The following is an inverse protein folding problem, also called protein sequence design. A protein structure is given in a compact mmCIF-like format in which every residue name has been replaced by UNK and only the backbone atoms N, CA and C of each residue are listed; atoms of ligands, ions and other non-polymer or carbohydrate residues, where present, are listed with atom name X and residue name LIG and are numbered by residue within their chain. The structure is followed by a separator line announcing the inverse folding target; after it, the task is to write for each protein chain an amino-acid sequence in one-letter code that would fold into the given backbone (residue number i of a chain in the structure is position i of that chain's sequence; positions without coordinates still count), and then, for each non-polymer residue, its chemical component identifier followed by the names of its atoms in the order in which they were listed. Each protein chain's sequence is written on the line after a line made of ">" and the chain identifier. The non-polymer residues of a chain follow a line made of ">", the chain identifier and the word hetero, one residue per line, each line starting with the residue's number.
data_IF_418630331348
#
_entry.id   IF_418630331348
#
_cell.length_a   1.000
_cell.length_b   1.000
_cell.length_c   1.000
_cell.angle_alpha   90.00
_cell.angle_beta   90.00
_cell.angle_gamma   90.00
#
_symmetry.space_group_name_H-M   'P 1'
#
loop_
_entity.id
_entity.type
_entity.pdbx_description
1 polymer ?
#
# COMPACT_ATOMS: atom_id res chain seq x y z
N UNK A 1 6.71 20.07 -2.07
CA UNK A 1 6.33 20.14 -3.43
C UNK A 1 7.51 19.58 -4.00
N UNK A 2 7.84 18.61 -4.53
CA UNK A 2 8.70 17.57 -4.69
C UNK A 2 9.03 16.25 -4.15
N UNK A 3 7.77 15.58 -3.22
CA UNK A 3 7.71 14.42 -2.75
C UNK A 3 8.22 13.42 -3.04
N UNK A 4 7.20 13.09 -4.93
CA UNK A 4 6.95 12.40 -6.21
C UNK A 4 8.56 12.19 -6.56
N UNK A 5 9.02 13.85 -7.07
CA UNK A 5 10.24 14.46 -7.36
C UNK A 5 11.22 13.43 -6.98
N UNK A 6 11.62 13.41 -5.34
CA UNK A 6 12.51 12.90 -5.12
C UNK A 6 12.28 11.24 -4.49
N UNK A 7 11.09 10.59 -4.59
CA UNK A 7 10.95 9.75 -4.53
C UNK A 7 11.34 8.58 -6.21
N UNK A 8 10.73 9.68 -6.86
CA UNK A 8 11.91 9.32 -8.33
C UNK A 8 13.19 8.79 -8.64
N UNK A 9 13.83 10.22 -8.08
CA UNK A 9 15.41 9.92 -7.75
C UNK A 9 16.01 8.90 -7.25
N UNK A 10 15.19 8.44 -5.91
CA UNK A 10 15.62 7.56 -5.14
C UNK A 10 15.33 5.99 -5.90
N UNK A 11 14.24 5.77 -6.26
CA UNK A 11 13.43 4.65 -7.37
C UNK A 11 14.32 4.25 -8.44
N UNK A 12 14.98 5.45 -9.23
CA UNK A 12 15.82 5.73 -10.65
C UNK A 12 17.14 4.81 -9.87
N UNK A 13 17.45 4.45 -8.71
CA UNK A 13 19.09 3.82 -8.39
C UNK A 13 18.76 2.31 -8.35
N UNK A 14 16.95 1.66 -8.34
CA UNK A 14 16.98 0.47 -8.31
C UNK A 14 17.40 -0.10 -10.13
N UNK A 15 18.04 -0.70 -10.14
CA UNK A 15 18.28 -2.01 -11.17
C UNK A 15 16.84 -1.96 -12.05
N UNK A 16 17.12 -1.82 -13.51
CA UNK A 16 16.42 -1.87 -14.28
C UNK A 16 15.10 -3.06 -14.56
N UNK A 17 16.19 -4.34 -14.44
CA UNK A 17 15.62 -5.41 -14.23
C UNK A 17 15.21 -6.01 -13.21
N UNK A 18 14.65 -5.10 -12.17
CA UNK A 18 13.58 -5.05 -10.93
C UNK A 18 12.74 -3.90 -11.32
N UNK A 19 11.42 -4.82 -10.96
CA UNK A 19 9.91 -4.42 -11.41
C UNK A 19 9.44 -4.05 -9.57
N UNK A 20 9.23 -2.55 -9.45
CA UNK A 20 8.67 -2.35 -8.46
C UNK A 20 7.05 -1.84 -8.31
N UNK A 21 6.78 -2.51 -7.34
CA UNK A 21 4.87 -2.54 -7.02
C UNK A 21 4.52 -1.46 -6.30
N UNK A 22 3.23 -0.65 -6.56
CA UNK A 22 3.13 0.55 -5.72
C UNK A 22 1.92 0.78 -5.47
N UNK A 23 1.72 0.34 -3.96
CA UNK A 23 -0.18 0.91 -3.65
C UNK A 23 -0.07 2.08 -3.03
N UNK A 24 -1.00 2.95 -3.41
CA UNK A 24 -0.99 4.41 -2.45
C UNK A 24 -1.27 3.98 -0.84
N UNK A 25 -0.29 4.69 0.10
CA UNK A 25 -1.25 4.99 1.56
C UNK A 25 -2.52 5.54 2.00
N UNK A 26 -2.69 6.26 3.29
CA UNK A 26 -3.69 7.56 3.78
C UNK A 26 -3.37 8.97 3.07
N UNK A 27 -2.19 9.36 3.11
CA UNK A 27 -1.52 10.32 3.08
C UNK A 27 -1.24 10.43 1.61
N UNK A 28 -1.29 9.39 0.63
CA UNK A 28 -0.94 9.79 -0.69
C UNK A 28 -2.23 10.78 -1.35
N UNK A 29 -1.82 11.28 -2.46
CA UNK A 29 -2.70 12.12 -3.27
C UNK A 29 -3.83 11.29 -3.69
N UNK A 30 -4.67 10.29 -3.12
CA UNK A 30 -5.82 9.66 -3.58
C UNK A 30 -7.00 10.02 -2.62
N UNK A 31 -8.27 8.94 -2.99
CA UNK A 31 -9.11 9.43 -2.21
C UNK A 31 -8.96 9.08 -0.42
N UNK A 32 -9.48 9.12 0.30
CA UNK A 32 -9.08 8.88 1.64
C UNK A 32 -9.79 7.71 1.90
N UNK A 33 -10.88 7.18 1.24
CA UNK A 33 -11.64 6.12 1.48
C UNK A 33 -11.48 4.87 1.02
N UNK A 34 -11.24 3.80 1.42
CA UNK A 34 -10.94 2.05 1.11
C UNK A 34 -11.94 2.33 0.13
N UNK A 35 -11.62 1.55 -1.17
CA UNK A 35 -10.73 1.30 -1.53
C UNK A 35 -10.53 2.24 -2.38
N UNK A 36 -8.71 2.59 -2.43
CA UNK A 36 -8.17 4.08 -2.96
C UNK A 36 -7.63 3.36 -4.68
N UNK A 37 -7.93 4.25 -5.30
CA UNK A 37 -7.63 4.02 -6.90
C UNK A 37 -5.75 4.17 -6.44
N UNK A 38 -5.02 4.08 -7.82
CA UNK A 38 -3.83 4.05 -7.65
C UNK A 38 -3.63 5.49 -7.66
N UNK A 39 -2.12 6.58 -7.12
CA UNK A 39 -1.96 7.76 -7.37
C UNK A 39 -1.96 8.30 -8.83
N UNK A 40 -2.77 8.77 -8.82
CA UNK A 40 -3.12 9.88 -10.25
C UNK A 40 -1.62 9.99 -11.22
N UNK A 41 -1.32 9.95 -12.59
CA UNK A 41 -0.30 9.83 -13.22
C UNK A 41 0.30 11.18 -13.15
N UNK A 42 -0.86 12.47 -13.32
CA UNK A 42 -0.46 14.04 -13.13
C UNK A 42 0.17 14.58 -11.53
N UNK A 43 -0.20 13.55 -10.94
CA UNK A 43 0.20 14.09 -9.48
C UNK A 43 1.68 13.45 -8.94
N UNK A 44 2.47 12.25 -10.12
CA UNK A 44 3.32 11.34 -9.70
C UNK A 44 4.06 11.40 -10.96
N UNK A 45 4.07 11.47 -11.97
CA UNK A 45 4.46 11.67 -13.77
C UNK A 45 6.06 11.16 -13.38
N UNK A 46 6.89 12.10 -12.70
CA UNK A 46 8.33 11.67 -12.37
C UNK A 46 8.85 9.98 -11.99
N UNK A 47 7.66 9.62 -11.21
CA UNK A 47 7.68 7.85 -11.04
C UNK A 47 7.08 7.22 -12.31
N UNK A 48 6.37 7.88 -12.84
CA UNK A 48 5.78 7.09 -14.12
C UNK A 48 6.48 6.85 -15.27
N UNK A 49 7.40 7.95 -15.05
CA UNK A 49 8.06 8.07 -16.41
C UNK A 49 9.49 7.30 -15.76
N UNK A 50 9.81 6.26 -15.02
CA UNK A 50 10.80 5.48 -14.81
C UNK A 50 10.59 4.08 -15.66
N UNK A 51 9.37 3.86 -16.07
CA UNK A 51 8.93 2.73 -16.87
C UNK A 51 8.88 1.14 -15.58
N UNK A 52 9.96 1.55 -15.06
CA UNK A 52 9.91 -0.02 -13.69
C UNK A 52 9.24 0.07 -12.68
N UNK A 53 8.59 1.27 -12.70
CA UNK A 53 7.52 1.33 -11.21
C UNK A 53 6.29 0.75 -12.03
N UNK A 54 4.81 0.24 -11.46
CA UNK A 54 3.46 -0.44 -11.56
C UNK A 54 2.89 0.52 -10.31
N UNK A 55 1.92 1.32 -10.75
CA UNK A 55 0.62 1.50 -9.67
C UNK A 55 -0.33 0.77 -9.37
N UNK A 56 -0.54 0.10 -8.52
CA UNK A 56 -1.77 -0.51 -8.16
C UNK A 56 -2.82 0.31 -7.22
N UNK A 57 -4.14 0.18 -6.79
CA UNK A 57 -4.94 0.30 -5.91
C UNK A 57 -4.41 -0.43 -4.56
N UNK A 58 -5.26 0.72 -3.77
CA UNK A 58 -5.44 -0.04 -2.35
C UNK A 58 -6.61 -0.17 -1.78
N UNK A 59 -6.56 -1.86 -1.16
CA UNK A 59 -5.74 -3.04 -1.46
C UNK A 59 -5.64 -3.54 -2.54
N UNK A 60 -4.48 -4.53 -2.98
CA UNK A 60 -4.36 -5.33 -4.24
C UNK A 60 -4.05 -6.88 -3.47
N UNK A 61 -4.50 -7.18 -5.15
CA UNK A 61 -3.87 -8.45 -4.67
C UNK A 61 -2.81 -8.91 -5.89
N UNK A 62 -1.63 -9.59 -5.52
CA UNK A 62 -0.51 -9.90 -6.56
C UNK A 62 -0.51 -11.29 -6.65
N UNK A 63 -0.03 -11.95 -8.15
CA UNK A 63 -0.04 -13.24 -8.00
C UNK A 63 1.75 -13.41 -8.55
N UNK A 64 2.58 -13.96 -8.26
CA UNK A 64 3.88 -13.86 -8.98
C UNK A 64 4.58 -15.78 -8.35
N UNK A 65 4.15 -16.40 -10.12
CA UNK A 65 4.71 -17.72 -9.92
C UNK A 65 3.38 -18.04 -8.90
N UNK A 66 2.79 -18.22 -9.21
CA UNK A 66 1.29 -18.80 -8.31
C UNK A 66 1.33 -18.46 -6.88
N UNK A 67 2.45 -17.90 -6.48
CA UNK A 67 2.11 -17.23 -4.95
C UNK A 67 1.64 -16.04 -5.00
N UNK A 68 0.64 -15.78 -3.92
CA UNK A 68 -0.87 -14.49 -3.72
C UNK A 68 -0.19 -13.98 -2.81
N UNK A 69 0.00 -12.43 -3.18
CA UNK A 69 0.62 -11.60 -2.27
C UNK A 69 -0.96 -10.50 -1.83
N UNK A 70 -1.00 -10.53 -0.91
CA UNK A 70 -2.37 -9.47 -0.04
C UNK A 70 -1.41 -8.00 -0.29
N UNK A 71 -1.17 -7.52 -0.82
CA UNK A 71 -1.09 -5.46 -0.56
C UNK A 71 -1.93 -4.99 0.15
N UNK A 72 -1.82 -4.21 1.01
CA UNK A 72 -2.75 -3.60 1.71
C UNK A 72 -1.92 -2.12 3.01
N UNK A 73 -2.07 -1.31 2.45
CA UNK A 73 -1.79 0.05 3.31
C UNK A 73 -1.83 0.11 4.91
N UNK A 74 -3.03 -0.85 5.50
CA UNK A 74 -2.98 -1.24 6.89
C UNK A 74 -4.06 0.17 7.31
N UNK A 75 -4.79 1.05 6.54
CA UNK A 75 -5.46 1.68 7.23
C UNK A 75 -6.24 1.87 8.61
N UNK A 76 -7.02 0.54 7.92
CA UNK A 76 -7.89 -0.19 8.89
C UNK A 76 -7.72 -0.38 10.06
N UNK A 77 -6.08 -0.82 10.31
CA UNK A 77 -5.89 -1.65 11.92
C UNK A 77 -5.41 -0.48 12.97
N UNK A 78 -5.29 0.93 13.02
CA UNK A 78 -5.36 2.00 13.35
C UNK A 78 -6.77 2.22 13.96
N UNK A 79 -8.15 2.16 13.37
CA UNK A 79 -9.24 1.58 14.21
C UNK A 79 -9.61 0.30 14.36
N UNK A 80 -8.85 -0.44 14.20
CA UNK A 80 -9.42 -1.62 14.99
C UNK A 80 -8.25 -2.12 16.31
N UNK A 81 -7.47 -1.02 16.15
CA UNK A 81 -6.20 -1.24 17.75
C UNK A 81 -7.16 -0.66 18.49
N UNK A 82 -8.57 0.30 18.41
CA UNK A 82 -8.65 0.72 19.41
C UNK A 82 -10.32 0.24 19.81
N UNK A 83 -10.20 -1.07 18.96
CA UNK A 83 -11.58 -2.07 19.65
C UNK A 83 -10.98 -3.48 19.76
N UNK A 84 -9.53 -3.80 19.93
CA UNK A 84 -9.63 -4.96 20.57
C UNK A 84 -8.54 -4.98 21.35
N UNK A 85 -8.92 -5.23 22.48
CA UNK A 85 -8.28 -4.72 24.03
C UNK A 85 -6.77 -5.39 23.73
N UNK A 86 -6.76 -6.79 23.07
CA UNK A 86 -5.56 -7.41 23.42
C UNK A 86 -4.35 -6.37 22.32
N UNK A 87 -5.12 -5.58 21.35
CA UNK A 87 -4.50 -5.10 20.21
C UNK A 87 -2.95 -4.22 20.80
N UNK A 88 -1.79 -4.19 20.62
CA UNK A 88 -0.31 -3.09 21.38
C UNK A 88 -0.10 -2.82 20.05
N UNK A 89 0.61 -1.29 19.92
CA UNK A 89 1.63 -1.19 19.42
C UNK A 89 2.83 -2.19 19.46
N UNK A 90 3.24 -2.56 20.30
CA UNK A 90 4.03 -3.62 20.37
C UNK A 90 3.97 -4.93 19.58
N UNK A 91 2.63 -5.29 18.94
CA UNK A 91 2.07 -6.74 18.35
C UNK A 91 1.51 -6.59 17.25
N UNK A 92 1.50 -5.56 16.40
CA UNK A 92 1.08 -5.37 15.26
C UNK A 92 0.20 -6.65 14.75
N UNK A 93 0.98 -8.11 14.97
CA UNK A 93 0.89 -9.23 13.96
C UNK A 93 -0.54 -9.44 14.79
N UNK A 94 -1.39 -9.72 16.03
CA UNK A 94 -2.37 -9.72 16.65
C UNK A 94 -3.98 -9.31 15.80
N UNK A 95 -3.10 -7.78 15.02
CA UNK A 95 -4.42 -7.69 14.41
C UNK A 95 -4.04 -7.83 13.04
N UNK A 96 -3.20 -8.32 12.70
CA UNK A 96 -3.14 -8.54 10.84
C UNK A 96 -3.38 -10.26 10.98
N UNK A 97 -3.46 -10.66 12.24
CA UNK A 97 -4.09 -12.14 12.41
C UNK A 97 -5.64 -12.41 11.99
N UNK A 98 -6.12 -11.39 12.96
CA UNK A 98 -7.35 -10.88 13.09
C UNK A 98 -8.11 -10.54 11.60
N UNK A 99 -7.12 -9.95 10.86
CA UNK A 99 -7.81 -9.46 9.39
C UNK A 99 -7.78 -10.52 8.75
N UNK A 100 -6.89 -11.40 8.72
CA UNK A 100 -7.13 -12.42 8.00
C UNK A 100 -8.13 -13.84 8.11
N UNK A 101 -8.26 -13.73 9.72
CA UNK A 101 -9.43 -14.94 10.06
C UNK A 101 -10.47 -14.46 9.66
N UNK A 102 -11.30 -13.10 9.79
CA UNK A 102 -12.14 -12.54 9.10
C UNK A 102 -12.32 -12.41 7.97
N UNK A 103 -11.37 -12.35 7.34
CA UNK A 103 -10.98 -12.59 5.69
C UNK A 103 -11.54 -10.93 4.98
N UNK A 104 -11.65 -9.91 5.94
CA UNK A 104 -11.89 -8.77 5.93
C UNK A 104 -11.05 -7.64 5.96
N UNK A 105 -10.87 -6.52 5.21
CA UNK A 105 -9.26 -5.87 5.34
C UNK A 105 -9.75 -4.53 6.31
N UNK A 106 -11.09 -4.13 6.33
CA UNK A 106 -12.16 -3.33 7.55
C UNK A 106 -13.54 -3.75 7.34
N UNK A 107 -13.52 -4.61 9.21
CA UNK A 107 -14.59 -5.07 9.59
C UNK A 107 -15.52 -4.54 10.24
N UNK A 108 -15.61 -3.60 10.38
CA UNK A 108 -16.34 -2.52 10.98
C UNK A 108 -17.28 -1.76 10.42
#
# INVERSE_FOLDING_TARGET
>A
YGQYEKAAELLSQIPDYVRVLVIPGNHDFTRKALPQPPIPKEQAQPLFDLGTVTFLANPAMVSLHKVHFQLFHGQSLEDLAGLVPAARHDYPEVLMEYLIYVRHLSPF
#
